data_IF_764358720369
#
_entry.id   IF_764358720369
#
_cell.length_a   1.000
_cell.length_b   1.000
_cell.length_c   1.000
_cell.angle_alpha   90.00
_cell.angle_beta   90.00
_cell.angle_gamma   90.00
#
_symmetry.space_group_name_H-M   'P 1'
#
loop_
_entity.id
_entity.type
_entity.pdbx_description
1 polymer ?
#
# COMPACT_ATOMS: atom_id res chain seq x y z
N UNK A 1 5.44 -3.37 -10.67
CA UNK A 1 4.70 -4.65 -10.71
C UNK A 1 3.72 -3.31 -9.65
N UNK A 2 2.45 -3.30 -9.41
CA UNK A 2 1.92 -2.07 -8.44
C UNK A 2 0.99 -2.70 -7.55
N UNK A 3 0.86 -2.59 -6.48
CA UNK A 3 -0.51 -2.99 -5.18
C UNK A 3 -1.10 -4.11 -5.74
N UNK A 4 -2.00 -3.97 -6.98
CA UNK A 4 -3.05 -4.56 -7.16
C UNK A 4 -3.00 -5.88 -7.95
N UNK A 5 -1.69 -6.15 -8.56
CA UNK A 5 -1.49 -6.85 -9.36
C UNK A 5 -0.35 -7.85 -8.59
N UNK A 6 0.42 -7.55 -7.24
CA UNK A 6 0.70 -8.09 -5.93
C UNK A 6 -0.54 -9.00 -5.07
N UNK A 7 -1.51 -8.15 -4.86
CA UNK A 7 -2.60 -8.64 -4.28
C UNK A 7 -3.63 -9.80 -5.11
N UNK A 8 -3.53 -9.36 -6.83
CA UNK A 8 -4.20 -10.27 -7.59
C UNK A 8 -3.12 -11.50 -7.37
N UNK A 9 -2.34 -11.83 -7.21
CA UNK A 9 -1.44 -13.04 -7.35
C UNK A 9 -1.42 -13.71 -5.76
N UNK A 10 -1.31 -12.76 -4.67
CA UNK A 10 -1.69 -13.18 -3.50
C UNK A 10 -2.55 -14.05 -3.17
N UNK A 11 -3.86 -12.98 -3.76
CA UNK A 11 -4.85 -13.10 -3.55
C UNK A 11 -5.18 -12.79 -2.35
N UNK A 12 -6.05 -13.71 -1.18
CA UNK A 12 -6.99 -13.01 -0.04
C UNK A 12 -5.97 -13.06 1.16
N UNK A 13 -4.92 -14.17 1.26
CA UNK A 13 -3.60 -14.24 2.13
C UNK A 13 -3.04 -12.89 2.08
N UNK A 14 -2.55 -12.37 1.31
CA UNK A 14 -1.65 -11.76 0.85
C UNK A 14 -2.39 -10.23 1.43
N UNK A 15 -3.61 -9.81 0.79
CA UNK A 15 -4.06 -9.07 1.46
C UNK A 15 -4.53 -8.40 2.77
N UNK A 16 -4.90 -9.65 3.47
CA UNK A 16 -4.56 -10.05 4.53
C UNK A 16 -3.54 -9.41 5.58
N UNK A 17 -2.56 -9.95 5.03
CA UNK A 17 -1.20 -9.57 5.49
C UNK A 17 -0.81 -7.87 5.40
N UNK A 18 -0.93 -7.48 4.81
CA UNK A 18 -1.11 -6.37 4.84
C UNK A 18 -1.55 -5.36 5.43
N UNK A 19 -2.85 -6.26 5.51
CA UNK A 19 -4.28 -5.20 6.31
C UNK A 19 -3.29 -5.18 7.77
N UNK A 20 -2.79 -6.61 8.42
CA UNK A 20 -2.53 -7.07 9.89
C UNK A 20 -1.23 -6.37 10.07
N UNK A 21 -0.33 -5.82 9.16
CA UNK A 21 0.87 -5.30 9.40
C UNK A 21 0.56 -3.45 9.52
N UNK A 22 -0.24 -3.40 8.61
CA UNK A 22 -0.62 -2.03 8.81
C UNK A 22 -1.54 -1.59 10.14
N UNK A 23 -2.60 -2.37 10.06
CA UNK A 23 -2.78 -2.37 11.51
C UNK A 23 -2.27 -2.51 12.96
N UNK A 24 -1.08 -3.18 12.90
CA UNK A 24 -0.42 -3.11 14.23
C UNK A 24 0.27 -2.00 14.56
N UNK A 25 0.11 -1.06 13.44
CA UNK A 25 1.11 0.59 13.87
C UNK A 25 0.15 1.59 13.70
N UNK A 26 -1.31 1.07 12.93
CA UNK A 26 -2.56 2.05 12.84
C UNK A 26 -3.47 1.13 13.22
N UNK A 27 -4.23 1.18 14.52
CA UNK A 27 -5.03 0.48 15.42
C UNK A 27 -6.26 0.82 14.42
N UNK A 28 -6.77 2.79 14.26
CA UNK A 28 -7.42 2.97 13.56
C UNK A 28 -7.95 2.57 12.08
N UNK A 29 -6.87 1.79 11.02
CA UNK A 29 -6.80 1.61 9.99
C UNK A 29 -8.43 1.03 9.55
N UNK A 30 -8.62 0.77 8.35
CA UNK A 30 -9.98 -0.08 7.86
C UNK A 30 -9.67 -0.78 6.70
N UNK A 31 -10.42 -1.99 6.34
CA UNK A 31 -10.18 -2.57 5.16
C UNK A 31 -10.67 -1.80 4.13
N UNK A 32 -11.61 -0.96 4.33
CA UNK A 32 -12.43 0.07 3.24
C UNK A 32 -10.71 1.26 2.63
N UNK A 33 -9.71 1.23 3.35
CA UNK A 33 -8.67 2.29 3.31
C UNK A 33 -7.95 1.58 2.47
N UNK A 34 -7.49 0.28 2.57
CA UNK A 34 -6.91 -0.80 2.09
C UNK A 34 -7.72 -0.84 0.79
N UNK A 35 -9.24 -1.15 0.51
CA UNK A 35 -9.13 -1.17 -0.60
C UNK A 35 -9.14 -0.45 -1.80
N UNK A 36 -9.56 1.02 -0.87
CA UNK A 36 -9.08 2.23 -1.84
C UNK A 36 -7.72 2.45 -2.18
N UNK A 37 -6.72 2.41 -1.67
CA UNK A 37 -4.98 2.08 -2.06
C UNK A 37 -4.84 1.10 -3.20
N UNK A 38 -5.78 -0.37 -3.08
CA UNK A 38 -5.32 -1.37 -3.88
C UNK A 38 -6.26 -1.19 -5.48
N UNK A 39 -7.47 -0.33 -5.11
CA UNK A 39 -7.89 0.45 -6.45
C UNK A 39 -7.60 1.69 -6.89
N UNK A 40 -6.21 2.28 -6.36
CA UNK A 40 -6.28 3.41 -6.87
C UNK A 40 -7.10 4.58 -6.49
N UNK A 41 -7.91 4.73 -6.24
CA UNK A 41 -9.46 5.63 -5.28
C UNK A 41 -8.43 6.31 -4.32
N UNK A 42 -7.71 6.24 -3.72
CA UNK A 42 -6.72 7.14 -2.55
C UNK A 42 -5.43 6.49 -2.82
N UNK A 43 -4.65 7.75 -2.23
CA UNK A 43 -2.68 7.71 -2.58
C UNK A 43 -2.52 7.21 -0.97
N UNK A 44 -1.80 6.03 -0.77
CA UNK A 44 -1.33 5.86 1.23
C UNK A 44 -0.53 7.03 1.85
N UNK A 45 -0.75 7.50 2.35
CA UNK A 45 0.30 8.49 3.38
C UNK A 45 1.82 7.69 3.64
N UNK A 46 3.01 8.52 3.64
CA UNK A 46 3.90 7.79 3.38
C UNK A 46 4.13 6.86 4.51
N UNK A 47 3.83 6.90 5.71
CA UNK A 47 4.60 5.86 6.56
C UNK A 47 3.24 4.37 6.37
N UNK A 48 2.48 4.25 5.52
CA UNK A 48 1.61 3.38 5.34
C UNK A 48 2.04 2.88 3.85
N UNK A 49 2.42 3.43 2.96
CA UNK A 49 3.83 3.19 2.00
C UNK A 49 4.95 2.36 2.34
N UNK A 50 5.37 3.13 3.24
CA UNK A 50 6.02 2.22 3.89
C UNK A 50 6.27 0.87 4.43
N UNK A 51 5.02 1.00 4.86
CA UNK A 51 4.65 -0.81 5.62
C UNK A 51 4.54 -1.31 4.72
N UNK A 52 3.47 -1.06 3.69
CA UNK A 52 3.46 -1.87 2.02
C UNK A 52 4.18 -2.28 1.54
N UNK A 53 5.50 -1.58 1.60
CA UNK A 53 6.86 -1.81 0.90
C UNK A 53 7.12 -2.72 0.89
N UNK A 54 7.53 -3.03 2.62
CA UNK A 54 8.16 -4.20 3.66
C UNK A 54 7.61 -5.06 3.34
N UNK A 55 6.28 -4.89 3.26
CA UNK A 55 5.35 -6.28 3.31
C UNK A 55 5.34 -7.20 1.80
N UNK A 56 5.57 -6.06 0.91
CA UNK A 56 5.12 -6.82 -0.55
C UNK A 56 6.13 -6.40 -1.21
N UNK A 57 7.44 -6.30 -0.89
CA UNK A 57 8.89 -5.72 -1.57
C UNK A 57 8.29 -4.87 -2.96
N UNK A 58 7.30 -3.87 -2.81
CA UNK A 58 7.31 -3.22 -4.17
C UNK A 58 7.92 -1.66 -3.28
N UNK A 59 9.00 -0.90 -3.99
CA UNK A 59 8.97 -0.08 -4.36
C UNK A 59 8.26 1.19 -3.24
N UNK A 60 8.34 1.92 -2.25
CA UNK A 60 7.75 3.06 -1.90
C UNK A 60 7.00 3.96 -2.69
N UNK A 61 8.10 4.40 -3.88
CA UNK A 61 7.54 5.19 -4.83
C UNK A 61 7.01 4.88 -6.08
N UNK A 62 6.70 3.44 -6.08
CA UNK A 62 5.26 3.26 -6.60
C UNK A 62 4.32 3.12 -6.24
N UNK A 63 4.37 2.95 -4.65
CA UNK A 63 2.43 3.01 -3.73
C UNK A 63 2.59 4.56 -3.37
N UNK A 64 3.24 5.58 -3.17
CA UNK A 64 2.74 6.90 -3.36
C UNK A 64 3.61 7.93 -4.01
N UNK A 65 2.58 8.38 -5.02
CA UNK A 65 2.70 9.41 -5.67
C UNK A 65 3.64 10.76 -5.70
N UNK A 66 3.58 10.41 -4.23
CA UNK A 66 4.06 12.11 -4.25
C UNK A 66 5.83 12.07 -4.61
N UNK A 67 6.28 10.91 -4.81
CA UNK A 67 7.67 10.75 -5.26
C UNK A 67 8.29 10.85 -6.76
N UNK A 68 7.11 10.53 -7.77
CA UNK A 68 7.12 10.67 -8.50
C UNK A 68 7.05 12.31 -9.47
N UNK A 69 6.42 13.10 -8.57
CA UNK A 69 6.55 14.68 -9.17
C UNK A 69 8.07 15.32 -7.81
N UNK A 70 8.82 14.82 -7.41
CA UNK A 70 9.64 15.60 -6.85
C UNK A 70 10.97 15.53 -7.07
N UNK A 71 10.72 14.66 -8.61
CA UNK A 71 11.87 14.63 -8.97
C UNK A 71 11.98 15.10 -11.10
N UNK A 72 11.12 16.20 -10.99
CA UNK A 72 11.30 17.43 -11.97
C UNK A 72 11.42 18.66 -11.18
N UNK A 73 12.18 19.38 -10.66
CA UNK A 73 12.53 20.45 -10.40
C UNK A 73 14.15 20.37 -10.78
#
# INVERSE_FOLDING_TARGET
>A
MHLKEWIKREGAAGRRRVFDAIKAKYPSFTQVSLTNYIKGQRIPDFEIAKIISEVTKIPIFLLSWRFVNKSME
#
